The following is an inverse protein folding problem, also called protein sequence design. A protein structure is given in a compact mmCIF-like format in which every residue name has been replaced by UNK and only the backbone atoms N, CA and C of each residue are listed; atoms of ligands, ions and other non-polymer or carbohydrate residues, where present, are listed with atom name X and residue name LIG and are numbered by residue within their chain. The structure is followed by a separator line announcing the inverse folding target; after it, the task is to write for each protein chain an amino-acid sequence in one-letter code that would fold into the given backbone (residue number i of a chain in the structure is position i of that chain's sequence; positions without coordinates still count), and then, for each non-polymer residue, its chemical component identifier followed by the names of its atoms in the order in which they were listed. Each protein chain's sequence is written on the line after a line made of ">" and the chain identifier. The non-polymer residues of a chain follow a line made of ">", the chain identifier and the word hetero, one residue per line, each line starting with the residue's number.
data_IF_496341368652
#
_entry.id   IF_496341368652
#
_cell.length_a   1.000
_cell.length_b   1.000
_cell.length_c   1.000
_cell.angle_alpha   90.00
_cell.angle_beta   90.00
_cell.angle_gamma   90.00
#
_symmetry.space_group_name_H-M   'P 1'
#
loop_
_entity.id
_entity.type
_entity.pdbx_description
1 polymer ?
#
# COMPACT_ATOMS: atom_id res chain seq x y z
N UNK A 1 6.40 23.99 12.27
CA UNK A 1 5.48 22.82 12.62
C UNK A 1 6.17 21.57 11.69
N UNK A 2 7.12 20.94 12.49
CA UNK A 2 7.41 19.37 11.59
C UNK A 2 6.53 18.54 10.90
N UNK A 3 6.64 18.03 9.96
CA UNK A 3 5.77 17.40 9.66
C UNK A 3 5.38 16.35 10.25
N UNK A 4 4.27 15.73 10.32
CA UNK A 4 4.12 14.25 11.28
C UNK A 4 4.15 13.14 10.06
N UNK A 5 4.84 12.22 10.37
CA UNK A 5 4.49 10.81 9.34
C UNK A 5 4.83 9.55 9.97
N UNK A 6 3.68 8.96 9.72
CA UNK A 6 3.05 7.73 10.03
C UNK A 6 3.47 6.78 9.15
N UNK A 7 4.23 5.54 9.36
CA UNK A 7 4.40 4.38 8.04
C UNK A 7 4.23 2.97 9.16
N UNK A 8 3.53 2.52 7.83
CA UNK A 8 2.84 1.25 8.79
C UNK A 8 2.28 -0.06 7.16
N UNK A 9 1.80 -0.87 7.66
CA UNK A 9 1.09 -1.67 6.85
C UNK A 9 -0.60 -1.27 6.85
N UNK A 10 -0.79 -1.14 5.16
CA UNK A 10 -2.39 -0.52 5.34
C UNK A 10 -3.47 -2.29 5.60
N UNK A 11 -4.31 -2.41 6.80
CA UNK A 11 -4.71 -3.67 7.21
C UNK A 11 -5.91 -3.24 6.87
N UNK A 12 -6.89 -2.01 7.00
CA UNK A 12 -8.40 -1.95 6.54
C UNK A 12 -8.51 -0.33 6.45
N UNK A 13 -9.87 -0.88 4.87
CA UNK A 13 -9.76 0.59 4.75
C UNK A 13 -11.65 0.50 4.39
N UNK A 14 -12.31 1.17 5.54
CA UNK A 14 -13.76 1.54 5.73
C UNK A 14 -14.38 2.31 4.86
N UNK A 15 -15.41 2.34 4.84
CA UNK A 15 -16.66 2.64 3.77
C UNK A 15 -16.85 3.45 3.53
N UNK A 16 -16.25 4.46 2.46
CA UNK A 16 -16.82 5.97 2.25
C UNK A 16 -18.01 6.52 2.61
N UNK A 17 -17.85 7.76 3.24
CA UNK A 17 -18.80 8.50 3.69
C UNK A 17 -18.86 10.00 2.93
N UNK A 18 -19.95 10.29 2.14
CA UNK A 18 -20.37 11.67 1.24
C UNK A 18 -21.24 12.30 1.73
N UNK A 19 -21.57 13.26 1.44
CA UNK A 19 -22.52 14.15 1.70
C UNK A 19 -22.24 16.06 1.30
N UNK A 20 -23.18 16.79 1.24
CA UNK A 20 -23.42 18.19 0.99
C UNK A 20 -22.90 19.14 1.52
N UNK A 21 -22.29 19.74 1.68
CA UNK A 21 -22.48 20.86 2.64
C UNK A 21 -22.21 22.11 2.00
N UNK A 22 -22.36 23.82 3.05
CA UNK A 22 -21.84 25.19 1.71
C UNK A 22 -20.89 25.72 1.21
N UNK A 23 -19.75 24.46 1.23
CA UNK A 23 -18.82 24.13 0.40
C UNK A 23 -18.50 23.68 -0.45
N UNK A 24 -19.86 22.84 -0.73
CA UNK A 24 -20.10 21.79 -1.98
C UNK A 24 -20.14 20.32 -1.57
N UNK A 25 -19.63 19.51 -2.19
CA UNK A 25 -19.95 17.78 -1.99
C UNK A 25 -18.89 17.48 -1.80
N UNK A 26 -18.57 17.05 -0.55
CA UNK A 26 -17.27 16.23 0.18
C UNK A 26 -16.97 14.81 0.30
N UNK A 27 -16.41 13.85 0.38
CA UNK A 27 -16.01 12.61 0.32
C UNK A 27 -15.02 12.44 2.00
N UNK A 28 -15.24 11.69 2.68
CA UNK A 28 -14.39 11.05 3.30
C UNK A 28 -14.25 9.85 3.58
N UNK A 29 -13.14 9.31 3.84
CA UNK A 29 -12.50 7.72 3.76
C UNK A 29 -11.85 7.57 4.93
N UNK A 30 -12.22 6.81 6.09
CA UNK A 30 -11.33 6.10 6.85
C UNK A 30 -10.02 5.01 6.52
N UNK A 31 -9.29 5.03 6.66
CA UNK A 31 -8.55 3.81 7.19
C UNK A 31 -7.38 3.33 7.98
N UNK A 32 -7.39 2.22 8.25
CA UNK A 32 -6.44 1.72 9.08
C UNK A 32 -5.01 1.07 8.64
N UNK A 33 -3.74 1.96 9.51
CA UNK A 33 -2.29 1.28 9.41
C UNK A 33 -1.86 0.76 10.63
N UNK A 34 -1.13 -0.38 10.06
CA UNK A 34 -0.54 -0.80 11.37
C UNK A 34 0.90 -0.37 11.33
N UNK A 35 1.23 -0.07 12.78
CA UNK A 35 3.15 0.30 12.69
C UNK A 35 3.63 -0.47 12.32
N UNK A 36 5.06 -0.26 11.98
CA UNK A 36 5.95 -1.18 12.22
C UNK A 36 7.13 -1.91 13.51
N UNK A 37 6.75 -0.78 14.54
CA UNK A 37 7.47 -1.18 15.71
C UNK A 37 7.27 -2.26 16.19
N UNK A 38 7.96 -2.36 17.85
CA UNK A 38 8.24 -3.46 18.58
C UNK A 38 6.92 -4.20 19.17
N UNK A 39 5.95 -3.03 18.88
CA UNK A 39 4.67 -3.36 20.07
C UNK A 39 3.75 -2.82 18.68
N UNK A 40 3.12 -3.14 17.58
CA UNK A 40 2.35 -2.72 16.04
C UNK A 40 1.09 -1.78 17.11
N UNK A 41 0.52 -0.82 16.17
CA UNK A 41 -0.42 0.05 17.11
C UNK A 41 -1.24 0.17 15.65
N UNK A 42 -2.57 -0.23 15.56
CA UNK A 42 -3.86 0.62 14.69
C UNK A 42 -4.14 1.76 14.86
N UNK A 43 -3.65 2.24 13.85
CA UNK A 43 -4.19 3.79 13.65
C UNK A 43 -5.44 3.99 12.46
N UNK A 44 -6.11 4.67 12.96
CA UNK A 44 -7.29 5.26 12.53
C UNK A 44 -6.97 7.00 11.60
N UNK A 45 -6.97 6.71 10.14
CA UNK A 45 -6.35 7.72 9.64
C UNK A 45 -7.90 8.52 8.89
N UNK A 46 -8.00 9.40 8.36
CA UNK A 46 -8.79 10.14 7.83
C UNK A 46 -8.10 11.11 6.76
N UNK A 47 -8.89 10.42 5.63
CA UNK A 47 -8.99 11.40 4.24
C UNK A 47 -9.93 12.15 4.14
N UNK A 48 -9.91 13.15 2.93
CA UNK A 48 -10.46 13.97 2.32
C UNK A 48 -10.95 14.24 0.80
N UNK A 49 -11.97 14.49 0.63
CA UNK A 49 -12.20 14.35 -1.31
C UNK A 49 -10.94 13.72 -2.12
N UNK A 50 -9.91 14.21 -2.78
CA UNK A 50 -8.91 14.00 -3.42
C UNK A 50 -7.94 12.88 -2.85
N UNK A 51 -7.77 12.80 -1.57
CA UNK A 51 -7.39 11.57 -0.65
C UNK A 51 -8.09 10.71 -0.54
N UNK A 52 -9.37 10.45 -0.75
CA UNK A 52 -9.84 9.56 -0.84
C UNK A 52 -10.09 8.75 -2.72
N UNK A 53 -9.88 9.66 -3.42
CA UNK A 53 -9.74 8.79 -4.64
C UNK A 53 -7.97 8.43 -4.10
N UNK A 54 -6.89 8.92 -4.16
CA UNK A 54 -5.96 8.63 -3.73
C UNK A 54 -5.49 7.12 -2.93
N UNK A 55 -6.53 6.93 -2.23
CA UNK A 55 -6.34 6.19 -1.55
C UNK A 55 -6.65 4.57 -2.02
N UNK A 56 -7.84 5.13 -2.93
CA UNK A 56 -8.07 3.51 -4.24
C UNK A 56 -6.66 2.90 -5.01
N UNK A 57 -5.98 3.84 -4.75
CA UNK A 57 -4.39 3.13 -5.72
C UNK A 57 -4.22 2.03 -4.99
N UNK A 58 -4.10 2.27 -3.86
CA UNK A 58 -3.74 1.16 -2.78
C UNK A 58 -4.53 -0.10 -2.08
N UNK A 59 -3.73 -1.09 -1.82
CA UNK A 59 -4.47 -2.50 -1.35
C UNK A 59 -4.44 -3.03 -0.01
N UNK A 60 -4.94 -3.27 0.75
CA UNK A 60 -4.65 -4.02 1.96
C UNK A 60 -3.01 -4.70 1.58
N UNK A 61 -1.99 -4.59 2.50
CA UNK A 61 -1.55 -5.14 3.18
C UNK A 61 0.10 -4.67 2.03
N UNK A 62 -0.13 -3.14 1.63
CA UNK A 62 0.48 -2.64 1.20
C UNK A 62 1.53 -1.78 2.53
N UNK A 63 2.64 -1.28 1.92
CA UNK A 63 3.24 -0.77 3.10
C UNK A 63 2.89 0.92 2.50
N UNK A 64 2.67 1.84 3.57
CA UNK A 64 2.56 3.04 3.08
C UNK A 64 3.37 4.05 4.18
N UNK A 65 3.75 4.83 3.53
CA UNK A 65 4.27 6.07 4.64
C UNK A 65 3.31 7.57 3.88
N UNK A 66 2.90 8.09 5.58
CA UNK A 66 1.69 8.33 5.15
C UNK A 66 2.13 9.92 6.39
N UNK A 67 2.27 11.22 5.63
CA UNK A 67 2.12 12.21 5.77
C UNK A 67 0.54 12.69 6.80
N UNK A 68 0.47 13.08 7.65
CA UNK A 68 -0.29 13.75 9.02
C UNK A 68 -0.47 14.97 9.65
N UNK A 69 -1.73 15.45 9.31
CA UNK A 69 -1.97 16.66 10.36
C UNK A 69 -3.06 16.03 11.48
N UNK A 70 -2.72 16.05 12.70
CA UNK A 70 -3.00 15.82 14.31
C UNK A 70 -3.86 17.20 14.43
N UNK A 71 -5.39 17.01 14.51
CA UNK A 71 -5.84 17.78 15.30
C UNK A 71 -7.01 17.66 16.58
N UNK A 72 -6.92 18.25 17.46
CA UNK A 72 -8.33 17.71 18.22
C UNK A 72 -9.16 18.94 18.64
N UNK A 73 -10.77 18.21 18.94
CA UNK A 73 -11.45 19.39 18.96
C UNK A 73 -12.73 18.70 20.16
N UNK A 74 -12.88 19.29 21.02
CA UNK A 74 -13.94 19.19 22.49
C UNK A 74 -15.11 19.18 21.38
N UNK A 75 -15.88 18.34 21.90
CA UNK A 75 -17.03 18.25 21.73
C UNK A 75 -17.54 17.49 22.95
N UNK A 76 -18.89 18.32 23.96
CA UNK A 76 -19.36 17.93 25.24
C UNK A 76 -18.57 17.58 26.23
N UNK A 77 -17.42 18.47 26.54
CA UNK A 77 -16.05 17.97 27.95
C UNK A 77 -15.16 16.77 27.24
N UNK A 78 -15.55 16.37 26.02
CA UNK A 78 -14.52 14.92 25.59
C UNK A 78 -14.17 15.58 24.44
N UNK A 79 -12.34 14.86 23.92
CA UNK A 79 -11.50 15.80 23.38
C UNK A 79 -11.58 14.36 22.24
N UNK A 80 -11.73 14.45 20.73
CA UNK A 80 -11.63 14.18 19.42
C UNK A 80 -10.95 14.40 18.98
N UNK A 81 -9.69 12.96 18.78
CA UNK A 81 -8.25 13.64 17.73
C UNK A 81 -8.65 12.98 16.44
N UNK A 82 -8.25 13.93 15.29
CA UNK A 82 -8.43 13.59 14.01
C UNK A 82 -7.14 13.37 13.56
N UNK A 83 -6.79 12.29 12.68
CA UNK A 83 -5.79 12.19 12.20
C UNK A 83 -5.80 12.41 10.36
N UNK A 84 -5.37 13.14 10.03
CA UNK A 84 -5.83 13.88 8.58
C UNK A 84 -4.78 13.36 7.66
N UNK A 85 -4.71 12.70 6.90
CA UNK A 85 -3.98 12.62 5.49
C UNK A 85 -3.46 13.34 4.33
N UNK A 86 -2.32 14.08 4.28
CA UNK A 86 -2.69 15.36 3.35
C UNK A 86 -1.69 14.50 1.96
N UNK A 87 -0.93 13.91 2.70
CA UNK A 87 -0.03 12.99 1.47
C UNK A 87 0.25 11.43 1.93
N UNK A 88 0.14 10.39 0.98
CA UNK A 88 -0.28 8.89 0.97
C UNK A 88 1.03 8.97 0.00
N UNK A 89 1.89 7.65 0.57
CA UNK A 89 2.81 7.55 -0.49
C UNK A 89 3.25 5.91 -0.25
N UNK A 90 3.45 4.90 -1.42
CA UNK A 90 4.27 3.75 -0.71
C UNK A 90 5.24 4.00 -0.34
N UNK A 91 5.31 3.14 1.03
CA UNK A 91 6.44 3.24 1.78
C UNK A 91 7.57 2.19 0.21
N UNK A 92 8.68 2.97 -0.53
CA UNK A 92 9.40 1.83 -1.02
C UNK A 92 9.75 0.48 -0.47
N UNK A 93 9.72 -0.61 -0.44
CA UNK A 93 10.93 -1.50 -0.25
C UNK A 93 11.76 -1.17 -1.19
N UNK A 94 12.87 -0.69 -0.78
CA UNK A 94 14.02 -1.16 -1.57
C UNK A 94 13.95 -2.48 -2.17
N UNK A 95 14.22 -3.16 -3.65
CA UNK A 95 14.40 -3.92 -4.20
C UNK A 95 12.78 -4.81 -3.99
N UNK A 96 12.20 -4.14 -5.06
CA UNK A 96 11.90 -5.78 -6.93
C UNK A 96 13.13 -5.52 -7.73
N UNK A 97 14.32 -5.99 -7.44
CA UNK A 97 14.86 -6.01 -8.54
C UNK A 97 14.49 -7.56 -9.14
N UNK A 98 13.94 -7.61 -10.07
CA UNK A 98 13.85 -8.88 -10.61
C UNK A 98 14.81 -8.58 -11.80
N UNK A 99 15.70 -9.81 -10.99
CA UNK A 99 16.88 -10.16 -11.39
C UNK A 99 16.49 -11.06 -13.28
N UNK A 100 16.40 -10.48 -13.64
CA UNK A 100 16.28 -11.16 -15.44
C UNK A 100 17.95 -11.07 -16.01
N UNK A 101 18.93 -11.25 -15.67
CA UNK A 101 20.15 -11.53 -16.43
C UNK A 101 20.62 -13.25 -16.77
N UNK A 102 20.26 -13.11 -17.69
CA UNK A 102 21.58 -13.90 -18.83
C UNK A 102 20.93 -14.10 -19.98
N UNK A 103 22.07 -13.53 -21.24
CA UNK A 103 22.04 -13.85 -22.34
C UNK A 103 23.09 -14.66 -22.65
N UNK A 104 23.30 -15.45 -23.84
CA UNK A 104 23.84 -14.75 -25.26
C UNK A 104 23.09 -15.76 -26.26
N UNK A 105 23.82 -15.22 -27.52
CA UNK A 105 23.14 -15.85 -29.10
C UNK A 105 23.38 -17.03 -29.07
N UNK A 106 22.83 -17.79 -30.13
CA UNK A 106 23.47 -18.32 -31.44
C UNK A 106 22.62 -19.22 -31.91
N UNK A 107 22.26 -19.18 -33.29
CA UNK A 107 22.44 -19.59 -34.37
C UNK A 107 21.74 -20.78 -34.91
N UNK A 108 21.74 -20.88 -36.16
CA UNK A 108 20.57 -21.94 -37.36
C UNK A 108 20.36 -23.64 -36.76
N UNK A 109 19.66 -23.70 -37.50
CA UNK A 109 19.76 -25.87 -38.07
C UNK A 109 19.76 -26.90 -36.81
N UNK A 110 18.58 -27.31 -36.56
CA UNK A 110 18.09 -28.64 -38.17
C UNK A 110 18.08 -29.69 -37.43
N UNK A 111 16.65 -30.33 -38.14
CA UNK A 111 16.15 -31.67 -38.18
C UNK A 111 16.14 -32.50 -37.00
N UNK A 112 15.00 -33.14 -37.36
CA UNK A 112 14.47 -34.17 -36.36
C UNK A 112 14.88 -35.57 -36.14
N UNK A 113 15.35 -36.30 -34.82
CA UNK A 113 15.48 -37.52 -35.05
C UNK A 113 14.78 -37.90 -34.00
N UNK A 114 14.36 -39.01 -34.36
CA UNK A 114 13.49 -40.04 -33.77
C UNK A 114 14.50 -41.78 -33.51
N UNK A 115 14.64 -41.97 -31.79
CA UNK A 115 14.68 -43.35 -32.10
C UNK A 115 14.97 -43.53 -30.17
N UNK A 116 13.46 -43.99 -29.58
CA UNK A 116 13.55 -45.26 -28.86
C UNK A 116 14.79 -45.36 -27.66
N UNK A 117 14.03 -46.51 -27.08
CA UNK A 117 14.68 -47.64 -26.02
C UNK A 117 15.94 -46.84 -25.14
N UNK A 118 15.52 -47.37 -23.86
CA UNK A 118 16.40 -48.23 -23.00
C UNK A 118 17.73 -47.52 -22.24
N UNK A 119 17.59 -47.10 -21.54
CA UNK A 119 18.86 -47.30 -20.41
C UNK A 119 18.65 -47.33 -18.75
N UNK A 120 19.10 -48.24 -17.87
CA UNK A 120 18.76 -48.24 -17.10
C UNK A 120 19.52 -48.19 -15.82
N UNK A 121 18.97 -47.79 -15.19
CA UNK A 121 20.00 -46.70 -14.05
C UNK A 121 20.09 -47.82 -12.43
N UNK A 122 21.85 -48.80 -12.35
CA UNK A 122 22.08 -48.93 -11.32
C UNK A 122 22.33 -48.15 -10.09
N UNK A 123 22.08 -48.57 -9.12
CA UNK A 123 22.14 -48.35 -7.25
C UNK A 123 23.24 -47.74 -7.06
#
# INVERSE_FOLDING_TARGET
>A
MDSIIIEGRLVQILSAQEGQSTRGAWKKQDFIIETTEQYPKKVCICCWNEKTDELSKYQLNDNLKVSVNIESREYNSKWYTDIKAWRIEQANAENSVVSNDTSPSDDVSGVSFTSDENDDLPF
#
